data_IF_942934544249
#
_entry.id   IF_942934544249
#
_cell.length_a   1.000
_cell.length_b   1.000
_cell.length_c   1.000
_cell.angle_alpha   90.00
_cell.angle_beta   90.00
_cell.angle_gamma   90.00
#
_symmetry.space_group_name_H-M   'P 1'
#
loop_
_entity.id
_entity.type
_entity.pdbx_description
1 polymer ?
#
# COMPACT_ATOMS: atom_id res chain seq x y z
N UNK A 1 2.23 0.51 8.44
CA UNK A 1 2.89 -0.64 7.02
C UNK A 1 2.82 0.83 5.54
N UNK A 2 3.70 0.35 5.00
CA UNK A 2 3.97 1.07 3.56
C UNK A 2 4.28 0.30 2.57
N UNK A 3 3.28 -0.18 1.59
CA UNK A 3 3.72 -1.06 0.54
C UNK A 3 4.96 -1.27 -0.05
N UNK A 4 5.65 0.10 -0.04
CA UNK A 4 7.23 0.04 -0.82
C UNK A 4 7.91 -0.84 -0.15
N UNK A 5 7.78 -0.26 1.44
CA UNK A 5 8.90 -0.92 2.30
C UNK A 5 9.21 -2.33 2.19
N UNK A 6 8.58 -3.19 1.82
CA UNK A 6 8.00 -4.61 1.45
C UNK A 6 8.57 -4.84 -0.14
N UNK A 7 7.87 -4.03 -1.20
CA UNK A 7 8.31 -4.16 -2.13
C UNK A 7 9.53 -4.05 -3.03
N UNK A 8 10.09 -2.75 -2.37
CA UNK A 8 12.00 -2.18 -2.78
C UNK A 8 12.41 -3.54 -2.92
N UNK A 9 12.85 -4.37 -1.59
CA UNK A 9 13.66 -5.38 -1.31
C UNK A 9 13.50 -6.49 -2.11
N UNK A 10 12.31 -6.60 -2.08
CA UNK A 10 11.61 -8.05 -3.51
C UNK A 10 12.61 -7.70 -4.55
N UNK A 11 12.12 -6.14 -4.84
CA UNK A 11 12.50 -5.76 -6.49
C UNK A 11 13.61 -5.55 -6.63
N UNK A 12 14.39 -5.07 -5.73
CA UNK A 12 15.73 -5.48 -5.39
C UNK A 12 17.06 -6.87 -5.41
N UNK A 13 16.19 -7.54 -4.92
CA UNK A 13 16.45 -9.49 -5.06
C UNK A 13 16.69 -9.41 -6.46
N UNK A 14 15.35 -9.63 -6.92
CA UNK A 14 15.15 -9.42 -8.69
C UNK A 14 16.24 -9.06 -9.62
N UNK A 15 17.01 -7.67 -8.89
CA UNK A 15 18.08 -7.34 -9.62
C UNK A 15 17.56 -6.40 -10.93
N UNK A 16 16.57 -5.57 -10.16
CA UNK A 16 15.70 -4.38 -10.92
C UNK A 16 16.72 -2.77 -10.19
N UNK A 17 16.88 -2.19 -11.27
CA UNK A 17 18.11 -0.79 -10.56
C UNK A 17 16.70 -0.26 -10.12
N UNK A 18 15.38 0.08 -9.86
CA UNK A 18 14.87 0.76 -8.88
C UNK A 18 13.28 0.84 -9.21
N UNK A 19 12.30 1.64 -8.41
CA UNK A 19 10.74 1.89 -8.58
C UNK A 19 10.27 2.12 -10.46
N UNK A 20 11.31 2.86 -10.84
CA UNK A 20 11.46 2.57 -12.19
C UNK A 20 11.67 1.69 -13.30
N UNK A 21 12.12 0.53 -12.96
CA UNK A 21 12.42 -0.68 -13.44
C UNK A 21 11.03 -1.62 -14.25
N UNK A 22 11.18 -2.23 -15.08
CA UNK A 22 9.90 -2.51 -16.01
C UNK A 22 9.70 -3.98 -14.86
N UNK A 23 10.30 -4.24 -14.03
CA UNK A 23 10.01 -5.56 -12.76
C UNK A 23 9.28 -4.68 -11.76
N UNK A 24 9.44 -3.71 -11.89
CA UNK A 24 8.44 -2.75 -10.68
C UNK A 24 7.06 -2.97 -10.33
N UNK A 25 6.30 -2.93 -11.73
CA UNK A 25 5.08 -3.04 -12.01
C UNK A 25 4.50 -4.54 -11.72
N UNK A 26 5.22 -6.00 -11.98
CA UNK A 26 4.90 -7.01 -11.14
C UNK A 26 5.13 -7.32 -10.10
N UNK A 27 5.98 -6.66 -8.98
CA UNK A 27 6.27 -6.29 -8.07
C UNK A 27 5.37 -5.60 -7.04
N UNK A 28 5.50 -3.96 -7.57
CA UNK A 28 4.97 -2.93 -6.19
C UNK A 28 3.52 -3.28 -6.17
N UNK A 29 2.39 -3.23 -7.29
CA UNK A 29 1.20 -3.58 -7.00
C UNK A 29 0.74 -4.86 -6.00
N UNK A 30 1.13 -5.72 -6.84
CA UNK A 30 1.26 -7.73 -6.16
C UNK A 30 1.39 -7.05 -4.47
N UNK A 31 2.73 -6.58 -4.71
CA UNK A 31 2.73 -6.99 -3.00
C UNK A 31 1.80 -5.74 -2.28
N UNK A 32 1.85 -4.83 -2.73
CA UNK A 32 0.44 -3.94 -1.82
C UNK A 32 -0.71 -4.22 -1.43
N UNK A 33 -1.38 -4.92 -2.39
CA UNK A 33 -2.75 -5.56 -1.98
C UNK A 33 -2.14 -6.68 -1.68
N UNK A 34 -1.25 -7.73 -1.20
CA UNK A 34 -0.89 -8.93 -0.28
C UNK A 34 -0.65 -8.30 0.59
N UNK A 35 0.07 -7.42 1.08
CA UNK A 35 -0.06 -6.40 2.15
C UNK A 35 -1.18 -6.09 2.59
N UNK A 36 -2.07 -5.68 1.88
CA UNK A 36 -3.58 -5.29 2.25
C UNK A 36 -4.71 -6.44 2.71
N UNK A 37 -4.23 -7.56 2.70
CA UNK A 37 -5.01 -8.71 3.07
C UNK A 37 -4.64 -9.09 4.56
N UNK A 38 -3.07 -8.21 5.07
CA UNK A 38 -2.95 -8.37 6.35
C UNK A 38 -3.41 -7.22 7.36
N UNK A 39 -3.90 -5.88 6.47
CA UNK A 39 -4.25 -4.95 7.29
C UNK A 39 -5.44 -5.16 8.20
N UNK A 40 -5.49 -4.49 9.43
CA UNK A 40 -7.02 -4.35 9.82
C UNK A 40 -7.82 -3.00 9.72
N UNK A 41 -7.29 -2.33 9.22
CA UNK A 41 -7.33 -0.74 8.77
C UNK A 41 -6.42 -0.41 7.77
N UNK A 42 -6.87 1.15 6.96
CA UNK A 42 -5.57 2.08 6.35
C UNK A 42 -6.15 3.22 6.61
N UNK A 43 -5.24 3.89 6.87
CA UNK A 43 -5.14 5.61 6.51
C UNK A 43 -4.62 6.27 5.30
N UNK A 44 -5.40 6.83 4.89
CA UNK A 44 -5.38 7.27 3.70
C UNK A 44 -4.79 8.89 4.11
N UNK A 45 -3.87 9.73 3.91
CA UNK A 45 -3.55 10.77 4.00
C UNK A 45 -3.60 11.81 2.91
N UNK A 46 -3.93 12.69 2.83
CA UNK A 46 -3.93 13.64 1.74
C UNK A 46 -2.63 13.41 0.69
N UNK A 47 -3.55 14.18 -0.46
CA UNK A 47 -2.42 14.52 -1.43
C UNK A 47 -2.30 13.41 -2.46
N UNK A 48 -2.24 13.85 -4.05
CA UNK A 48 -2.74 12.90 -5.44
C UNK A 48 -2.08 11.74 -4.91
N UNK A 49 -2.31 10.45 -5.31
CA UNK A 49 -1.64 9.42 -5.64
C UNK A 49 -2.68 8.18 -6.24
N UNK A 50 -2.08 7.63 -7.17
CA UNK A 50 -3.11 6.80 -7.98
C UNK A 50 -2.73 5.35 -7.40
N UNK A 51 -1.75 5.18 -6.65
CA UNK A 51 -0.93 3.93 -6.26
C UNK A 51 -2.24 3.87 -4.92
N UNK A 52 -1.97 5.05 -4.02
CA UNK A 52 -3.22 4.83 -2.46
C UNK A 52 -4.57 4.94 -3.08
N UNK A 53 -4.92 5.68 -3.99
CA UNK A 53 -6.34 5.43 -3.83
C UNK A 53 -6.67 4.10 -4.51
N UNK A 54 -5.97 3.78 -5.42
CA UNK A 54 -6.25 2.41 -5.95
C UNK A 54 -6.48 1.32 -4.47
N UNK A 55 -5.01 1.53 -3.62
CA UNK A 55 -5.51 0.44 -2.17
C UNK A 55 -6.28 1.10 -1.61
N UNK A 56 -7.15 1.78 -1.77
CA UNK A 56 -8.21 2.42 -0.84
C UNK A 56 -9.74 1.65 -1.67
N UNK A 57 -9.48 1.84 -2.82
CA UNK A 57 -11.10 1.40 -3.19
C UNK A 57 -10.33 -0.46 -3.07
N UNK A 58 -9.24 -0.64 -3.15
CA UNK A 58 -9.49 -2.57 -3.37
C UNK A 58 -9.80 -3.12 -1.33
N UNK A 59 -9.43 -1.60 -0.82
CA UNK A 59 -9.44 -1.88 0.88
C UNK A 59 -10.82 -1.71 1.21
N UNK A 60 -11.64 -0.87 0.74
CA UNK A 60 -13.17 -0.87 0.75
C UNK A 60 -13.92 -2.21 0.03
N UNK A 61 -13.43 -2.61 -1.00
CA UNK A 61 -14.07 -3.77 -1.56
C UNK A 61 -14.28 -4.80 -0.98
N UNK A 62 -12.67 -4.93 -0.01
CA UNK A 62 -12.52 -6.16 1.05
C UNK A 62 -13.43 -5.92 2.46
N UNK A 63 -14.11 -4.72 2.61
CA UNK A 63 -14.67 -4.30 4.33
C UNK A 63 -13.40 -4.03 5.13
N UNK A 64 -12.27 -3.79 4.45
CA UNK A 64 -11.26 -3.05 6.02
C UNK A 64 -11.91 -1.37 5.37
N UNK A 65 -11.61 -0.98 7.09
CA UNK A 65 -11.89 0.25 7.41
C UNK A 65 -10.81 1.45 7.14
N UNK A 66 -11.47 2.54 6.49
CA UNK A 66 -10.46 3.22 5.51
C UNK A 66 -10.60 4.43 6.22
N UNK A 67 -9.69 5.41 7.17
CA UNK A 67 -9.22 6.24 7.88
C UNK A 67 -8.78 7.50 6.87
N UNK A 68 -9.14 8.74 7.19
CA UNK A 68 -8.70 9.57 6.30
C UNK A 68 -7.76 10.81 7.18
N UNK A 69 -8.67 10.68 9.12
CA UNK A 69 -7.74 11.97 10.10
C UNK A 69 -7.37 10.80 10.69
N UNK A 70 -5.88 10.74 11.64
CA UNK A 70 -5.80 9.98 12.55
C UNK A 70 -6.27 9.35 13.45
N UNK A 71 -6.69 10.71 13.99
CA UNK A 71 -7.70 10.59 15.37
C UNK A 71 -8.94 9.70 15.46
N UNK A 72 -9.31 9.55 14.14
CA UNK A 72 -11.05 8.41 13.45
C UNK A 72 -10.31 6.62 13.51
N UNK A 73 -8.84 6.73 14.06
CA UNK A 73 -8.08 5.27 14.62
C UNK A 73 -8.15 4.89 15.66
N UNK A 74 -8.50 3.93 16.04
CA UNK A 74 -9.04 3.25 17.81
C UNK A 74 -8.09 2.86 17.88
N UNK A 75 -7.58 3.50 19.34
CA UNK A 75 -6.39 3.70 20.04
C UNK A 75 -5.47 4.94 19.91
N UNK A 76 -5.66 5.49 18.84
CA UNK A 76 -4.91 7.07 18.56
C UNK A 76 -5.20 8.03 19.45
N UNK A 77 -4.29 8.84 20.65
CA UNK A 77 -4.80 10.05 21.06
C UNK A 77 -4.64 11.06 20.48
#
# INVERSE_FOLDING_TARGET
>A
MIGEWVALPVLASAGASGPTDPLAEKVMYPVAHRLLQRCDAVLRLPGESRGADQDVAIARERGIPVYTALRDVPGVA
#
